data_IF_685355213516
#
_entry.id   IF_685355213516
#
_cell.length_a   1.000
_cell.length_b   1.000
_cell.length_c   1.000
_cell.angle_alpha   90.00
_cell.angle_beta   90.00
_cell.angle_gamma   90.00
#
_symmetry.space_group_name_H-M   'P 1'
#
loop_
_entity.id
_entity.type
_entity.pdbx_description
1 polymer ?
#
# COMPACT_ATOMS: atom_id res chain seq x y z
N UNK A 1 1.09 -9.97 -5.84
CA UNK A 1 0.26 -9.86 -6.45
C UNK A 1 -0.53 -10.72 -5.41
N UNK A 2 0.06 -11.43 -4.51
CA UNK A 2 -0.88 -12.33 -2.98
C UNK A 2 -1.44 -11.42 -2.57
N UNK A 3 -0.64 -10.18 -2.24
CA UNK A 3 -0.78 -8.78 -1.18
C UNK A 3 -2.39 -7.90 -1.70
N UNK A 4 -2.69 -8.02 -3.17
CA UNK A 4 -3.56 -6.96 -3.36
C UNK A 4 -4.64 -8.09 -3.40
N UNK A 5 -4.60 -9.39 -3.92
CA UNK A 5 -5.62 -10.24 -3.30
C UNK A 5 -6.12 -10.32 -2.06
N UNK A 6 -5.71 -10.53 -0.85
CA UNK A 6 -5.64 -10.18 0.01
C UNK A 6 -6.81 -8.84 0.59
N UNK A 7 -6.26 -7.73 -0.19
CA UNK A 7 -6.78 -6.88 0.54
C UNK A 7 -8.17 -6.10 -0.12
N UNK A 8 -8.29 -7.11 -1.52
CA UNK A 8 -9.61 -7.21 -2.40
C UNK A 8 -10.69 -8.35 -1.29
N UNK A 9 -10.14 -9.53 -1.10
CA UNK A 9 -11.20 -10.06 -0.14
C UNK A 9 -11.36 -9.74 1.12
N UNK A 10 -10.48 -8.96 1.44
CA UNK A 10 -11.01 -7.94 3.11
C UNK A 10 -12.15 -6.70 2.68
N UNK A 11 -11.79 -6.14 1.55
CA UNK A 11 -12.34 -5.35 0.82
C UNK A 11 -14.12 -6.01 1.12
N UNK A 12 -14.48 -6.83 0.23
CA UNK A 12 -15.26 -7.75 0.45
C UNK A 12 -16.10 -8.02 1.03
N UNK A 13 -15.64 -7.93 2.35
CA UNK A 13 -15.90 -8.65 4.13
C UNK A 13 -16.13 -10.10 4.18
N UNK A 14 -15.34 -10.55 2.89
CA UNK A 14 -15.37 -12.47 3.09
C UNK A 14 -14.03 -12.57 4.39
N UNK A 15 -13.52 -11.93 4.84
CA UNK A 15 -12.62 -11.81 5.68
C UNK A 15 -13.39 -11.64 7.39
N UNK A 16 -14.53 -11.06 7.36
CA UNK A 16 -15.35 -10.79 8.47
C UNK A 16 -14.72 -11.36 9.73
N UNK A 17 -14.94 -12.55 9.79
CA UNK A 17 -14.81 -13.55 10.40
C UNK A 17 -13.47 -13.89 11.05
N UNK A 18 -12.57 -13.75 10.13
CA UNK A 18 -10.64 -14.01 10.33
C UNK A 18 -10.74 -12.50 11.12
N UNK A 19 -10.79 -11.80 10.60
CA UNK A 19 -10.39 -9.94 10.43
C UNK A 19 -11.38 -9.27 10.48
N UNK A 20 -11.97 -9.32 11.42
CA UNK A 20 -13.26 -8.28 11.97
C UNK A 20 -13.02 -7.06 11.91
N UNK A 21 -12.22 -6.70 12.66
CA UNK A 21 -12.00 -5.20 13.01
C UNK A 21 -10.95 -4.45 11.58
N UNK A 22 -10.63 -5.42 10.99
CA UNK A 22 -9.35 -5.02 9.56
C UNK A 22 -10.69 -4.84 8.94
N UNK A 23 -11.94 -5.48 8.65
CA UNK A 23 -13.10 -5.23 7.70
C UNK A 23 -13.55 -4.29 8.31
N UNK A 24 -14.25 -4.04 9.03
CA UNK A 24 -14.99 -2.66 10.27
C UNK A 24 -14.18 -1.59 9.35
N UNK A 25 -13.10 -1.23 9.52
CA UNK A 25 -12.00 -0.21 9.16
C UNK A 25 -11.84 -0.09 7.69
N UNK A 26 -12.05 -0.92 6.83
CA UNK A 26 -11.71 -1.20 5.40
C UNK A 26 -12.99 -0.24 4.85
N UNK A 27 -13.85 -0.12 4.88
CA UNK A 27 -15.53 1.03 4.85
C UNK A 27 -14.78 2.48 5.60
N UNK A 28 -13.95 2.38 6.37
CA UNK A 28 -14.08 3.88 6.60
C UNK A 28 -12.57 4.49 5.98
N UNK A 29 -12.17 3.98 4.95
CA UNK A 29 -10.52 4.34 4.10
C UNK A 29 -11.58 5.14 3.27
N UNK A 30 -11.06 6.37 2.89
CA UNK A 30 -11.60 7.45 1.89
C UNK A 30 -10.88 7.15 0.89
N UNK A 31 -9.98 6.50 0.57
CA UNK A 31 -9.68 6.85 -0.65
C UNK A 31 -8.47 4.81 -1.13
N UNK A 32 -9.28 4.23 -0.88
CA UNK A 32 -8.78 2.76 -1.08
C UNK A 32 -7.66 2.83 -2.49
N UNK A 33 -7.75 3.87 -3.39
CA UNK A 33 -7.32 3.53 -4.61
C UNK A 33 -5.57 4.04 -4.06
N UNK A 34 -5.43 4.29 -3.31
CA UNK A 34 -4.36 4.76 -1.93
C UNK A 34 -3.41 3.64 -2.08
N UNK A 35 -3.99 2.53 -1.34
CA UNK A 35 -3.84 1.32 -0.72
C UNK A 35 -3.32 0.31 -1.92
N UNK A 36 -4.48 0.03 -2.78
CA UNK A 36 -3.91 -0.58 -3.77
C UNK A 36 -2.93 -0.34 -4.57
N UNK A 37 -2.65 0.91 -5.05
CA UNK A 37 -1.17 1.51 -5.14
C UNK A 37 -0.18 1.32 -4.59
N UNK A 38 -0.59 1.21 -3.29
CA UNK A 38 0.80 1.16 -2.26
C UNK A 38 1.15 -0.06 -2.33
N UNK A 39 0.43 -1.06 -2.34
CA UNK A 39 0.74 -2.79 -2.16
C UNK A 39 1.08 -2.81 -3.84
N UNK A 40 0.57 -2.19 -4.50
CA UNK A 40 1.08 -2.45 -5.85
C UNK A 40 2.44 -2.48 -6.23
N UNK A 41 3.23 -1.18 -5.43
CA UNK A 41 4.53 -0.96 -5.49
C UNK A 41 5.61 -1.18 -4.21
N UNK A 42 5.02 -1.52 -3.47
CA UNK A 42 5.27 -1.53 -2.01
C UNK A 42 6.74 -1.92 -1.94
N UNK A 43 7.09 -3.24 -3.09
CA UNK A 43 8.69 -3.73 -3.22
C UNK A 43 8.86 -3.42 -4.52
N UNK A 44 8.48 -2.82 -5.50
CA UNK A 44 8.89 -2.65 -6.56
C UNK A 44 10.42 -2.69 -7.16
N UNK A 45 11.25 -1.83 -6.49
CA UNK A 45 12.46 -1.82 -5.89
C UNK A 45 13.41 -2.72 -5.11
N UNK A 46 12.57 -3.64 -4.84
CA UNK A 46 13.41 -5.00 -4.60
C UNK A 46 14.74 -5.56 -4.92
N UNK A 47 15.70 -5.62 -4.75
CA UNK A 47 17.08 -5.76 -5.46
C UNK A 47 17.86 -4.76 -6.42
N UNK A 48 17.54 -4.19 -5.72
CA UNK A 48 18.47 -2.39 -6.06
C UNK A 48 19.35 -2.44 -5.07
N UNK A 49 20.82 -1.64 -5.36
CA UNK A 49 21.62 -1.76 -4.77
C UNK A 49 21.40 -0.73 -3.20
N UNK A 50 20.06 0.22 -3.54
CA UNK A 50 19.85 1.30 -2.72
C UNK A 50 18.74 0.80 -1.79
N UNK A 51 18.19 1.28 -0.87
CA UNK A 51 17.45 0.81 -0.11
C UNK A 51 16.02 0.94 -0.69
N UNK A 52 15.30 -0.41 -0.64
CA UNK A 52 14.23 -0.42 -1.89
C UNK A 52 13.06 0.43 -1.50
N UNK A 53 12.89 0.96 -0.02
CA UNK A 53 11.59 1.70 0.34
C UNK A 53 11.92 3.06 -0.27
N UNK A 54 12.76 3.55 -0.14
CA UNK A 54 13.47 4.61 0.06
C UNK A 54 13.37 4.84 -2.38
N UNK A 55 13.84 3.78 -2.53
CA UNK A 55 13.91 3.79 -4.31
C UNK A 55 12.61 3.96 -4.75
N UNK A 56 11.68 2.58 -4.20
CA UNK A 56 10.41 2.81 -4.53
C UNK A 56 9.88 3.97 -4.03
N UNK A 57 10.00 4.50 -3.08
CA UNK A 57 8.94 5.88 -3.13
C UNK A 57 9.41 6.66 -4.34
N UNK A 58 10.28 7.02 -4.68
CA UNK A 58 10.68 7.81 -6.16
C UNK A 58 10.42 7.13 -7.63
N UNK A 59 10.01 5.75 -7.08
CA UNK A 59 9.19 5.23 -8.79
C UNK A 59 8.09 5.74 -8.51
N UNK A 60 7.69 5.57 -6.95
CA UNK A 60 6.13 6.17 -7.08
C UNK A 60 5.48 7.35 -7.02
N UNK A 61 6.77 8.63 -6.55
CA UNK A 61 6.49 9.66 -6.86
C UNK A 61 6.55 9.55 -8.74
N UNK A 62 7.09 8.81 -9.04
CA UNK A 62 7.34 9.32 -10.90
C UNK A 62 6.38 8.80 -11.73
N UNK A 63 5.85 6.99 -11.14
CA UNK A 63 4.46 6.61 -11.85
C UNK A 63 3.21 6.86 -11.37
N UNK A 64 2.99 7.98 -10.41
CA UNK A 64 1.86 8.19 -10.05
C UNK A 64 0.76 8.72 -10.80
N UNK A 65 1.38 9.80 -11.14
CA UNK A 65 0.13 10.96 -12.36
C UNK A 65 -0.07 10.14 -13.38
N UNK A 66 1.10 9.08 -14.05
CA UNK A 66 0.75 7.89 -15.12
C UNK A 66 -0.48 7.07 -14.81
N UNK A 67 -0.34 6.93 -13.53
CA UNK A 67 -1.80 5.97 -13.04
C UNK A 67 -2.77 6.96 -12.30
N UNK A 68 -2.93 7.88 -12.98
CA UNK A 68 -3.86 8.93 -12.33
C UNK A 68 -4.21 9.64 -11.45
N UNK A 69 -3.54 9.15 -10.87
CA UNK A 69 -3.14 9.77 -9.07
C UNK A 69 -3.20 11.64 -9.77
N UNK A 70 -3.85 11.71 -8.09
CA UNK A 70 -3.84 13.57 -7.72
C UNK A 70 -2.28 13.84 -7.31
N UNK A 71 -1.59 14.74 -6.84
CA UNK A 71 -0.45 15.25 -6.30
C UNK A 71 -0.45 14.29 -4.88
N UNK A 72 -2.00 14.81 -4.57
CA UNK A 72 -1.66 14.53 -3.07
C UNK A 72 -1.77 12.81 -2.69
N UNK A 73 -2.11 11.69 -3.44
CA UNK A 73 -2.70 10.66 -3.47
C UNK A 73 -1.31 10.00 -3.94
N UNK A 74 -0.37 10.52 -4.85
CA UNK A 74 0.96 10.12 -5.43
C UNK A 74 2.03 10.47 -3.96
N UNK A 75 1.76 11.56 -3.21
CA UNK A 75 2.44 11.57 -2.26
C UNK A 75 2.23 10.98 -0.96
N UNK A 76 0.99 10.42 -1.17
CA UNK A 76 0.49 9.10 0.34
C UNK A 76 0.94 7.86 -0.39
N UNK A 77 0.90 7.79 -1.68
CA UNK A 77 1.83 6.51 -1.65
C UNK A 77 2.72 6.39 -1.92
N UNK A 78 3.63 7.32 -1.93
CA UNK A 78 4.59 7.18 -1.97
C UNK A 78 5.38 7.23 -0.63
N UNK A 79 4.97 8.26 0.40
CA UNK A 79 4.91 7.92 1.46
C UNK A 79 5.18 6.17 2.40
N UNK A 80 3.50 5.73 1.73
CA UNK A 80 3.51 4.18 2.09
C UNK A 80 4.32 3.67 2.19
N UNK A 81 4.93 3.56 0.63
CA UNK A 81 6.23 2.86 -0.12
C UNK A 81 7.09 2.86 0.68
N UNK A 82 7.52 3.93 1.19
CA UNK A 82 9.16 4.07 2.16
C UNK A 82 8.83 3.72 3.25
N UNK A 83 7.59 4.16 4.07
CA UNK A 83 7.66 3.66 5.30
C UNK A 83 6.74 2.01 5.74
N UNK A 84 6.76 1.24 4.34
CA UNK A 84 6.18 -0.21 4.85
C UNK A 84 7.60 -1.00 5.51
N UNK A 85 8.34 -1.33 5.40
CA UNK A 85 8.86 -1.82 6.70
C UNK A 85 8.78 -1.02 8.15
N UNK A 86 9.00 -0.22 8.34
CA UNK A 86 8.50 0.85 9.48
C UNK A 86 7.00 0.28 10.39
N UNK A 87 6.26 0.08 9.09
CA UNK A 87 4.90 -0.16 9.55
C UNK A 87 4.30 -1.80 10.10
N UNK A 88 5.50 -2.64 9.08
CA UNK A 88 5.81 -4.37 9.23
C UNK A 88 6.18 -4.59 10.67
N UNK A 89 7.50 -3.45 11.26
CA UNK A 89 8.00 -4.07 12.67
C UNK A 89 7.43 -3.61 13.43
N UNK A 90 6.61 -2.31 13.70
CA UNK A 90 5.38 -2.29 14.20
C UNK A 90 4.56 -2.81 14.67
N UNK A 91 3.98 -3.43 13.62
CA UNK A 91 2.81 -4.16 13.26
C UNK A 91 2.94 -5.68 13.95
N UNK A 92 4.31 -6.23 14.12
CA UNK A 92 4.50 -7.48 15.35
C UNK A 92 5.26 -7.34 16.41
N UNK A 93 5.20 -5.87 16.56
CA UNK A 93 5.95 -6.08 17.78
C UNK A 93 4.74 -5.67 19.12
#
# INVERSE_FOLDING_TARGET
>A
IRTIGTLATLESGRLSEDLPLCTDFMSEIPDKTVLYVALLLHDIAKGRVEDHSIAGARIARKVGPRLGLTAQQTETVAWLVEQHLTMSMTAQS
#
